data_IF_146457454823
#
_entry.id   IF_146457454823
#
_cell.length_a   1.000
_cell.length_b   1.000
_cell.length_c   1.000
_cell.angle_alpha   90.00
_cell.angle_beta   90.00
_cell.angle_gamma   90.00
#
_symmetry.space_group_name_H-M   'P 1'
#
loop_
_entity.id
_entity.type
_entity.pdbx_description
1 polymer ?
#
# COMPACT_ATOMS: atom_id res chain seq x y z
N UNK A 1 4.96 3.29 12.00
CA UNK A 1 4.91 2.60 12.76
C UNK A 1 6.04 1.47 13.17
N UNK A 2 5.80 0.56 12.12
CA UNK A 2 7.31 -0.93 11.70
C UNK A 2 8.24 -0.20 11.70
N UNK A 3 8.60 0.95 10.77
CA UNK A 3 9.33 1.13 10.53
C UNK A 3 10.61 2.01 11.96
N UNK A 4 9.99 2.71 12.58
CA UNK A 4 9.86 3.04 14.07
C UNK A 4 10.58 2.35 14.81
N UNK A 5 9.66 1.02 15.16
CA UNK A 5 9.83 -0.04 16.15
C UNK A 5 11.45 -0.85 15.50
N UNK A 6 11.75 -1.06 14.11
CA UNK A 6 12.74 -1.71 13.78
C UNK A 6 13.89 -0.80 13.61
N UNK A 7 13.77 0.39 13.62
CA UNK A 7 14.91 1.41 13.53
C UNK A 7 15.46 1.42 12.57
N UNK A 8 14.30 1.40 11.29
CA UNK A 8 14.85 1.44 9.67
C UNK A 8 14.96 2.70 9.56
N UNK A 9 15.64 3.20 8.41
CA UNK A 9 15.92 4.58 8.18
C UNK A 9 14.89 4.66 7.24
N UNK A 10 13.51 4.67 7.39
CA UNK A 10 12.51 4.56 6.25
C UNK A 10 11.41 5.82 6.24
N UNK A 11 11.09 6.44 5.61
CA UNK A 11 10.08 7.06 5.88
C UNK A 11 8.98 7.66 4.66
N UNK A 12 7.89 7.47 5.61
CA UNK A 12 6.85 7.60 4.72
C UNK A 12 6.53 8.86 4.45
N UNK A 13 6.67 9.75 3.04
CA UNK A 13 6.68 10.98 2.80
C UNK A 13 5.35 11.59 2.35
N UNK A 14 4.72 10.65 1.83
CA UNK A 14 3.15 11.03 0.84
C UNK A 14 2.79 9.40 0.95
N UNK A 15 1.33 9.55 0.82
CA UNK A 15 0.45 8.49 0.67
C UNK A 15 -1.03 9.36 0.07
N UNK A 16 -0.75 8.94 -1.25
CA UNK A 16 -2.27 9.18 -2.14
C UNK A 16 -2.85 8.12 -2.51
N UNK A 17 -4.25 8.34 -2.77
CA UNK A 17 -5.26 7.16 -2.73
C UNK A 17 -6.05 8.01 -4.14
N UNK A 18 -6.08 6.80 -4.65
CA UNK A 18 -6.95 6.71 -6.43
C UNK A 18 -7.95 6.00 -6.10
N UNK A 19 -8.93 6.79 -6.53
CA UNK A 19 -10.64 5.86 -6.40
C UNK A 19 -10.87 5.29 -8.21
N UNK A 20 -10.81 4.48 -8.41
CA UNK A 20 -10.73 3.68 -9.78
C UNK A 20 -12.25 3.43 -10.38
N UNK A 21 -13.00 3.95 -10.94
CA UNK A 21 -14.02 3.27 -11.58
C UNK A 21 -13.48 2.23 -12.17
N UNK A 22 -14.73 0.50 -12.32
CA UNK A 22 -14.31 -0.26 -12.96
C UNK A 22 -14.64 0.11 -14.63
N UNK A 23 -13.56 0.10 -15.25
CA UNK A 23 -13.36 -0.02 -16.95
C UNK A 23 -14.02 -0.71 -17.49
N UNK A 24 -14.58 -1.64 -16.96
CA UNK A 24 -15.30 -3.12 -17.36
C UNK A 24 -16.43 -3.30 -16.58
N UNK A 25 -17.69 -2.79 -17.51
CA UNK A 25 -19.57 -3.05 -16.85
C UNK A 25 -19.78 -4.55 -16.00
N UNK A 26 -18.61 -5.42 -16.12
CA UNK A 26 -18.53 -6.32 -15.62
C UNK A 26 -17.96 -6.55 -14.30
N UNK A 27 -17.05 -5.73 -14.20
CA UNK A 27 -16.46 -5.42 -12.79
C UNK A 27 -17.37 -4.95 -12.03
N UNK A 28 -17.98 -5.23 -10.97
CA UNK A 28 -18.67 -4.67 -10.07
C UNK A 28 -17.70 -3.69 -9.04
N UNK A 29 -16.65 -4.33 -8.58
CA UNK A 29 -16.24 -3.33 -7.82
C UNK A 29 -15.58 -2.24 -8.03
N UNK A 30 -15.17 -1.05 -7.82
CA UNK A 30 -14.20 -0.08 -7.35
C UNK A 30 -12.97 -0.50 -7.03
N UNK A 31 -11.58 0.61 -8.11
CA UNK A 31 -10.36 -0.24 -7.65
C UNK A 31 -9.64 0.77 -6.86
N UNK A 32 -9.19 0.38 -5.63
CA UNK A 32 -8.72 1.89 -4.48
C UNK A 32 -7.53 1.29 -5.11
N UNK A 33 -6.53 2.38 -5.43
CA UNK A 33 -4.86 2.34 -5.66
C UNK A 33 -4.56 3.17 -4.12
N UNK A 34 -3.53 2.33 -4.02
CA UNK A 34 -2.57 3.14 -2.32
C UNK A 34 -1.41 3.58 -3.43
N UNK A 35 -0.79 4.52 -3.24
CA UNK A 35 0.63 5.09 -3.66
C UNK A 35 1.33 5.22 -2.43
N UNK A 36 2.43 4.54 -2.07
CA UNK A 36 3.15 5.42 -0.98
C UNK A 36 4.31 5.53 -1.20
N UNK A 37 4.60 6.96 -0.82
CA UNK A 37 6.02 7.35 -1.16
C UNK A 37 7.11 7.53 -0.17
N UNK A 38 7.99 6.44 -0.58
CA UNK A 38 9.20 5.99 0.86
C UNK A 38 10.49 6.76 0.39
N UNK A 39 11.02 7.20 1.25
CA UNK A 39 12.10 8.07 1.11
C UNK A 39 13.36 7.05 2.48
N UNK A 40 14.63 6.96 1.84
CA UNK A 40 15.25 6.54 2.65
C UNK A 40 16.50 5.11 2.12
N UNK A 41 17.31 4.37 2.90
CA UNK A 41 17.64 2.91 2.11
C UNK A 41 16.60 2.16 2.64
N UNK A 42 16.10 1.45 1.75
CA UNK A 42 15.63 0.27 1.82
C UNK A 42 16.29 -0.82 1.06
N UNK A 43 16.51 -1.82 1.90
CA UNK A 43 16.85 -2.73 1.49
C UNK A 43 15.63 -3.77 0.43
N UNK A 44 15.61 -4.79 -0.48
CA UNK A 44 14.48 -5.73 -1.13
C UNK A 44 13.81 -6.63 0.25
N UNK A 45 14.53 -6.57 1.12
CA UNK A 45 14.17 -7.92 1.95
C UNK A 45 13.12 -6.58 3.09
N UNK A 46 13.73 -5.73 2.80
CA UNK A 46 12.66 -4.56 3.75
C UNK A 46 11.56 -3.99 3.03
N UNK A 47 11.62 -4.05 2.00
CA UNK A 47 10.45 -3.46 1.04
C UNK A 47 9.47 -5.11 0.79
N UNK A 48 10.06 -6.26 0.70
CA UNK A 48 9.05 -7.46 0.83
C UNK A 48 8.91 -7.67 2.08
N UNK A 49 9.46 -7.19 3.30
CA UNK A 49 8.01 -7.05 4.83
C UNK A 49 7.29 -6.02 4.84
N UNK A 50 7.91 -4.81 4.22
CA UNK A 50 6.99 -3.58 4.46
C UNK A 50 5.24 -4.21 3.60
N UNK A 51 5.52 -4.68 2.50
CA UNK A 51 4.36 -5.38 1.56
C UNK A 51 3.68 -6.21 2.76
N UNK A 52 4.25 -7.40 3.04
CA UNK A 52 3.83 -8.51 4.00
C UNK A 52 2.68 -7.60 4.65
N UNK A 53 3.29 -6.49 5.42
CA UNK A 53 2.72 -5.85 6.68
C UNK A 53 1.47 -5.07 6.24
N UNK A 54 1.76 -4.45 4.68
CA UNK A 54 0.67 -3.78 4.16
C UNK A 54 -0.75 -4.65 4.53
N UNK A 55 -0.45 -5.80 4.01
CA UNK A 55 -1.20 -6.55 3.27
C UNK A 55 -2.24 -7.60 4.76
N UNK A 56 -1.59 -7.41 6.10
CA UNK A 56 -2.54 -7.30 7.23
C UNK A 56 -2.78 -6.63 8.10
N UNK A 57 -3.06 -5.93 7.13
CA UNK A 57 -3.76 -4.42 8.24
C UNK A 57 -5.43 -4.70 8.12
N UNK A 58 -5.68 -4.61 9.26
CA UNK A 58 -7.16 -5.07 9.87
C UNK A 58 -7.89 -4.14 8.46
N UNK A 59 -7.88 -2.94 8.32
CA UNK A 59 -8.67 -1.89 7.29
C UNK A 59 -9.02 -2.40 5.98
N UNK A 60 -7.22 -2.96 5.82
CA UNK A 60 -7.73 -3.38 4.29
C UNK A 60 -8.09 -4.87 3.93
N UNK A 61 -8.20 -5.58 5.11
CA UNK A 61 -9.41 -7.20 5.03
C UNK A 61 -9.99 -6.35 5.14
N UNK A 62 -10.80 -5.14 5.50
CA UNK A 62 -12.53 -5.09 5.56
C UNK A 62 -12.57 -4.06 4.60
N UNK A 63 -11.83 -3.41 3.38
CA UNK A 63 -12.20 -2.84 2.29
C UNK A 63 -12.05 -3.57 1.15
N UNK A 64 -11.37 -4.61 1.01
CA UNK A 64 -11.47 -5.65 0.13
C UNK A 64 -12.65 -6.89 0.44
N UNK A 65 -13.19 -6.87 0.55
CA UNK A 65 -14.66 -7.38 0.53
C UNK A 65 -15.69 -6.23 -0.79
N UNK A 66 -14.98 -4.84 -0.37
CA UNK A 66 -16.45 -4.15 -1.54
C UNK A 66 -15.21 -3.53 -2.93
N UNK A 67 -14.16 -3.40 -2.02
CA UNK A 67 -13.19 -2.62 -3.28
C UNK A 67 -12.20 -3.75 -3.35
N UNK A 68 -11.93 -3.51 -4.83
CA UNK A 68 -10.65 -4.38 -4.95
C UNK A 68 -9.36 -3.20 -4.86
N UNK A 69 -8.24 -4.05 -4.24
CA UNK A 69 -7.18 -2.73 -3.57
C UNK A 69 -5.62 -3.52 -4.02
N UNK A 70 -5.17 -2.40 -4.59
CA UNK A 70 -3.64 -2.50 -5.17
C UNK A 70 -2.76 -1.92 -4.57
N UNK A 71 -1.49 -1.98 -4.32
CA UNK A 71 -0.65 -1.43 -3.25
C UNK A 71 0.15 -1.10 -4.27
N UNK A 72 1.11 0.30 -4.74
CA UNK A 72 2.17 0.51 -5.19
C UNK A 72 2.84 1.89 -4.55
N UNK A 73 4.55 0.84 -4.22
CA UNK A 73 5.62 1.49 -3.22
C UNK A 73 6.38 2.41 -4.12
N UNK A 74 6.72 3.39 -3.88
CA UNK A 74 7.83 4.51 -4.94
C UNK A 74 8.81 4.95 -4.12
N UNK A 75 9.97 4.28 -4.28
CA UNK A 75 11.01 4.71 -3.44
C UNK A 75 11.78 5.87 -3.85
N UNK A 76 12.22 7.17 -3.38
CA UNK A 76 12.75 7.98 -3.83
C UNK A 76 13.90 8.82 -3.16
#
# INVERSE_FOLDING_TARGET
MYCKRKNWPIKINNISLDLLDPKDRKVLRQTININLYLTGSVSEEQLSRLEYIANKCPIHKILHKSFNIELALFIK
#
